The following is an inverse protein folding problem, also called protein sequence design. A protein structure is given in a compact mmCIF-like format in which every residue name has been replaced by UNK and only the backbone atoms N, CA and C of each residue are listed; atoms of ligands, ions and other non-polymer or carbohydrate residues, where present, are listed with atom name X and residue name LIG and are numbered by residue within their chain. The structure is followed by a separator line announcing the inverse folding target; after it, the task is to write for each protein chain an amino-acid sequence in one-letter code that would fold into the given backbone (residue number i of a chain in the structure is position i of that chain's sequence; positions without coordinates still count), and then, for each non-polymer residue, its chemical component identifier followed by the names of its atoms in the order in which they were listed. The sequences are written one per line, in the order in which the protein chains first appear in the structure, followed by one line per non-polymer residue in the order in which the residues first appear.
data_IF_819558684307
#
_entry.id   IF_819558684307
#
_cell.length_a   1.000
_cell.length_b   1.000
_cell.length_c   1.000
_cell.angle_alpha   90.00
_cell.angle_beta   90.00
_cell.angle_gamma   90.00
#
_symmetry.space_group_name_H-M   'P 1'
#
loop_
_entity.id
_entity.type
_entity.pdbx_description
1 polymer ?
#
# COMPACT_ATOMS: atom_id res chain seq x y z
N UNK A 1 41.58 -3.85 24.28
CA UNK A 1 40.70 -3.13 25.35
C UNK A 1 39.78 -3.39 24.34
N UNK A 2 38.99 -4.39 24.13
CA UNK A 2 37.52 -4.26 23.08
C UNK A 2 36.49 -3.77 23.81
N UNK A 3 35.91 -2.91 23.45
CA UNK A 3 34.29 -2.49 23.50
C UNK A 3 33.37 -3.32 23.24
N UNK A 4 32.92 -4.48 24.32
CA UNK A 4 32.08 -5.47 24.02
C UNK A 4 30.53 -4.64 24.01
N UNK A 5 30.39 -3.31 24.64
CA UNK A 5 29.16 -2.73 25.12
C UNK A 5 28.91 -1.74 24.05
N UNK A 6 28.29 -1.51 23.05
CA UNK A 6 28.20 0.21 22.67
C UNK A 6 27.79 -0.19 20.76
N UNK A 7 28.28 -1.28 20.09
CA UNK A 7 27.02 -0.99 18.81
C UNK A 7 26.10 -0.42 18.86
N UNK A 8 25.84 0.61 18.81
CA UNK A 8 24.50 1.15 18.55
C UNK A 8 23.87 0.46 17.23
N UNK A 9 22.51 0.11 17.63
CA UNK A 9 21.90 -0.64 16.59
C UNK A 9 22.17 0.00 14.99
N UNK A 10 22.38 -0.49 14.18
CA UNK A 10 22.54 0.11 13.17
C UNK A 10 21.25 0.48 12.51
N UNK A 11 21.12 1.70 11.87
CA UNK A 11 20.06 2.55 12.23
C UNK A 11 19.06 2.05 10.98
N UNK A 12 18.33 1.49 11.74
CA UNK A 12 17.25 0.68 10.31
C UNK A 12 16.81 1.81 9.66
N UNK A 13 17.22 1.93 7.89
CA UNK A 13 17.08 3.17 7.40
C UNK A 13 15.55 3.25 7.93
N UNK A 14 15.27 4.98 7.94
CA UNK A 14 14.15 5.63 8.21
C UNK A 14 12.83 4.76 7.17
N UNK A 15 11.79 4.81 7.72
CA UNK A 15 10.84 3.72 7.03
C UNK A 15 10.52 4.88 5.65
N UNK A 16 10.72 3.86 4.82
CA UNK A 16 10.25 5.21 3.40
C UNK A 16 8.69 4.67 2.84
N UNK A 17 8.41 5.52 2.14
CA UNK A 17 6.91 5.57 1.96
C UNK A 17 6.95 4.63 1.01
N UNK A 18 7.84 4.13 -0.15
CA UNK A 18 7.80 2.76 -0.97
C UNK A 18 7.63 1.92 -0.07
N UNK A 19 8.18 1.23 1.11
CA UNK A 19 8.27 0.21 1.51
C UNK A 19 6.68 -0.20 2.76
N UNK A 20 6.33 0.95 2.93
CA UNK A 20 4.87 1.30 3.49
C UNK A 20 4.05 1.12 2.37
N UNK A 21 3.76 1.24 1.16
CA UNK A 21 2.91 1.49 0.11
C UNK A 21 2.86 -0.26 -0.32
N UNK A 22 4.32 -0.78 -0.35
CA UNK A 22 4.17 -2.35 -0.55
C UNK A 22 3.54 -3.07 0.05
N UNK A 23 3.93 -3.12 1.40
CA UNK A 23 3.58 -3.62 2.63
C UNK A 23 1.93 -3.27 2.73
N UNK A 24 1.29 -2.49 2.38
CA UNK A 24 -0.44 -2.25 2.36
C UNK A 24 -0.87 -3.43 1.22
N UNK A 25 -0.17 -3.00 0.08
CA UNK A 25 -0.26 -3.91 -1.18
C UNK A 25 -0.34 -5.32 -1.00
N UNK A 26 0.56 -5.98 -0.24
CA UNK A 26 0.78 -7.51 0.04
C UNK A 26 -0.29 -7.62 0.72
N UNK A 27 -0.58 -6.56 1.51
CA UNK A 27 -2.08 -7.14 2.75
C UNK A 27 -3.16 -7.29 1.98
N UNK A 28 -3.27 -6.00 0.85
CA UNK A 28 -4.96 -6.30 0.71
C UNK A 28 -4.92 -7.31 -0.67
N UNK A 29 -3.72 -7.76 -1.32
CA UNK A 29 -3.75 -9.15 -2.00
C UNK A 29 -3.72 -10.37 -1.25
N UNK A 30 -3.36 -10.19 0.12
CA UNK A 30 -4.02 -11.82 0.83
C UNK A 30 -5.43 -11.48 1.60
N UNK A 31 -6.04 -10.91 1.69
CA UNK A 31 -7.36 -10.56 1.56
C UNK A 31 -8.51 -10.47 0.40
N UNK A 32 -7.56 -10.26 -0.90
CA UNK A 32 -8.23 -10.70 -2.31
C UNK A 32 -8.13 -12.16 -2.10
N UNK A 33 -6.93 -12.94 -1.67
CA UNK A 33 -7.03 -14.20 -2.08
C UNK A 33 -8.01 -14.91 -1.38
N UNK A 34 -8.58 -14.10 0.35
CA UNK A 34 -9.44 -14.78 1.15
C UNK A 34 -10.81 -14.75 0.44
N UNK A 35 -10.89 -13.46 -0.43
CA UNK A 35 -12.33 -13.01 -0.74
C UNK A 35 -12.25 -14.05 -2.09
N UNK A 36 -11.90 -14.52 -2.86
CA UNK A 36 -11.46 -15.40 -4.01
C UNK A 36 -12.10 -17.12 -3.50
N UNK A 37 -11.16 -17.47 -2.13
CA UNK A 37 -11.60 -18.81 -1.87
C UNK A 37 -13.42 -18.60 -1.03
N UNK A 38 -13.64 -17.62 -0.58
CA UNK A 38 -15.36 -17.23 -0.03
C UNK A 38 -16.20 -17.35 -1.46
N UNK A 39 -16.00 -16.96 -2.22
CA UNK A 39 -16.27 -16.92 -3.79
C UNK A 39 -16.40 -17.92 -4.25
N UNK A 40 -15.48 -19.16 -4.02
CA UNK A 40 -15.49 -20.28 -4.84
C UNK A 40 -16.15 -21.25 -4.03
N UNK A 41 -16.64 -20.77 -2.52
CA UNK A 41 -17.42 -21.79 -1.56
C UNK A 41 -19.11 -21.41 -2.03
N UNK A 42 -19.30 -19.87 -2.20
CA UNK A 42 -20.59 -19.16 -2.36
C UNK A 42 -21.07 -19.80 -3.82
N UNK A 43 -20.18 -20.08 -5.02
CA UNK A 43 -20.63 -20.50 -6.46
C UNK A 43 -21.49 -22.29 -6.01
N UNK A 44 -20.39 -22.86 -5.11
CA UNK A 44 -20.64 -24.51 -4.67
C UNK A 44 -22.20 -24.42 -4.06
N UNK A 45 -22.05 -23.41 -3.12
CA UNK A 45 -23.59 -23.35 -1.93
C UNK A 45 -24.62 -22.94 -3.25
N UNK A 46 -24.46 -22.10 -4.45
CA UNK A 46 -25.13 -21.71 -5.42
C UNK A 46 -25.28 -22.80 -6.20
N UNK A 47 -24.67 -23.44 -6.78
CA UNK A 47 -24.78 -24.79 -7.23
C UNK A 47 -25.79 -25.84 -6.41
N UNK A 48 -25.80 -25.98 -5.54
CA UNK A 48 -26.01 -27.29 -4.48
C UNK A 48 -27.31 -26.20 -4.39
N UNK A 49 -27.83 -25.50 -3.89
CA UNK A 49 -29.12 -25.03 -3.96
C UNK A 49 -30.22 -24.98 -5.11
N UNK A 50 -29.28 -24.77 -6.35
CA UNK A 50 -30.19 -24.78 -7.61
C UNK A 50 -30.94 -26.53 -8.01
N UNK A 51 -30.01 -27.30 -7.39
CA UNK A 51 -30.33 -28.86 -7.33
C UNK A 51 -31.41 -29.17 -6.51
N UNK A 52 -31.48 -28.42 -5.06
CA UNK A 52 -32.57 -28.59 -4.16
C UNK A 52 -33.60 -28.25 -3.98
N UNK A 53 -34.80 -29.02 -4.09
CA UNK A 53 -35.83 -28.44 -3.83
C UNK A 53 -36.49 -27.62 -2.72
N UNK A 54 -37.31 -26.63 -2.78
CA UNK A 54 -37.64 -25.75 -1.58
C UNK A 54 -38.29 -26.68 -0.68
N UNK A 55 -37.50 -26.21 0.86
CA UNK A 55 -37.98 -26.81 1.92
C UNK A 55 -36.62 -26.59 3.08
N UNK A 56 -36.80 -26.96 4.26
CA UNK A 56 -35.88 -26.99 5.45
C UNK A 56 -34.21 -27.32 5.23
N UNK A 57 -34.32 -28.75 4.15
CA UNK A 57 -32.72 -28.57 3.57
C UNK A 57 -32.34 -27.30 3.04
N UNK A 58 -32.94 -27.16 1.65
CA UNK A 58 -32.20 -26.02 1.36
C UNK A 58 -32.36 -24.62 2.09
N UNK A 59 -33.30 -24.14 2.93
CA UNK A 59 -33.18 -22.96 3.88
C UNK A 59 -31.90 -23.49 4.86
N UNK A 60 -31.27 -24.56 5.47
CA UNK A 60 -29.99 -24.51 6.42
C UNK A 60 -28.55 -23.91 5.12
N UNK A 61 -28.54 -24.47 3.87
CA UNK A 61 -27.53 -24.30 2.96
C UNK A 61 -27.79 -22.44 2.54
N UNK A 62 -28.61 -22.01 2.06
CA UNK A 62 -28.82 -20.31 1.79
C UNK A 62 -27.98 -20.12 3.44
N UNK A 63 -28.86 -20.82 4.89
CA UNK A 63 -28.02 -19.49 6.03
C UNK A 63 -26.54 -19.95 5.84
N UNK A 64 -26.11 -20.99 5.28
CA UNK A 64 -24.77 -21.31 5.77
C UNK A 64 -24.08 -20.07 4.15
N UNK A 65 -24.79 -20.03 3.18
CA UNK A 65 -23.98 -19.16 2.02
C UNK A 65 -24.49 -17.50 2.49
N UNK A 66 -25.77 -17.12 3.15
CA UNK A 66 -25.83 -15.75 3.95
C UNK A 66 -24.30 -15.41 4.45
N UNK A 67 -24.04 -16.41 5.72
CA UNK A 67 -22.24 -16.37 7.01
C UNK A 67 -21.47 -16.35 5.77
N UNK A 68 -21.40 -16.86 4.88
CA UNK A 68 -19.84 -16.77 4.11
C UNK A 68 -20.00 -15.13 3.19
N UNK A 69 -21.09 -15.47 2.54
CA UNK A 69 -21.70 -13.45 2.24
C UNK A 69 -21.11 -12.55 2.99
N UNK A 70 -21.59 -12.76 4.05
CA UNK A 70 -21.29 -11.53 5.43
C UNK A 70 -20.11 -11.45 5.33
N UNK A 71 -18.61 -12.56 5.13
CA UNK A 71 -17.72 -12.77 5.09
C UNK A 71 -16.87 -12.15 4.37
N UNK A 72 -17.44 -12.18 3.52
CA UNK A 72 -17.16 -11.94 1.85
C UNK A 72 -17.13 -10.49 1.60
N UNK A 73 -18.09 -9.61 1.92
CA UNK A 73 -18.65 -8.65 2.77
C UNK A 73 -17.46 -7.64 3.36
N UNK A 74 -17.19 -8.36 4.84
CA UNK A 74 -16.19 -7.91 5.76
C UNK A 74 -15.22 -7.56 4.91
N UNK A 75 -14.26 -8.56 4.28
CA UNK A 75 -13.13 -8.50 3.62
C UNK A 75 -13.01 -7.99 2.32
N UNK A 76 -14.22 -7.33 1.49
CA UNK A 76 -14.41 -6.25 0.56
C UNK A 76 -14.17 -5.01 1.25
N UNK A 77 -14.76 -5.09 2.14
CA UNK A 77 -14.58 -3.28 3.01
C UNK A 77 -13.44 -3.24 3.45
N UNK A 78 -12.70 -4.26 4.12
CA UNK A 78 -11.13 -4.04 4.35
C UNK A 78 -10.01 -3.77 2.95
N UNK A 79 -10.39 -4.56 2.15
CA UNK A 79 -9.51 -4.40 0.93
C UNK A 79 -9.61 -3.15 0.66
N UNK A 80 -10.56 -2.59 0.23
CA UNK A 80 -11.46 -1.54 -0.14
C UNK A 80 -10.37 -0.14 0.33
N UNK A 81 -10.52 -0.22 1.80
CA UNK A 81 -9.87 0.93 3.10
C UNK A 81 -8.78 0.74 2.80
N UNK A 82 -7.56 -0.25 2.73
CA UNK A 82 -6.12 -0.52 2.11
C UNK A 82 -5.98 -0.29 0.69
N UNK A 83 -6.92 -0.39 -0.22
CA UNK A 83 -6.83 0.23 -1.28
C UNK A 83 -6.52 1.80 -1.47
N UNK A 84 -7.18 2.54 -0.55
CA UNK A 84 -7.36 4.26 -0.33
C UNK A 84 -6.08 4.10 0.37
N UNK A 85 -6.31 3.89 1.49
CA UNK A 85 -4.61 3.78 1.92
C UNK A 85 -3.41 3.86 1.45
N UNK A 86 -3.59 3.04 0.24
CA UNK A 86 -2.23 3.20 -0.57
C UNK A 86 -2.20 3.93 -1.48
N UNK A 87 -3.56 4.13 -2.01
CA UNK A 87 -3.74 5.42 -3.01
C UNK A 87 -3.14 6.61 -2.61
N UNK A 88 -3.35 7.32 -1.27
CA UNK A 88 -2.90 8.66 -0.66
C UNK A 88 -1.69 8.27 -0.11
N UNK A 89 -0.87 7.22 0.16
CA UNK A 89 0.35 7.10 0.16
C UNK A 89 1.09 7.19 -0.72
N UNK A 90 0.53 6.69 -2.27
CA UNK A 90 1.20 7.10 -3.44
C UNK A 90 0.82 8.59 -4.02
N UNK A 91 0.15 9.30 -3.43
CA UNK A 91 0.07 10.68 -4.06
C UNK A 91 0.77 11.60 -2.88
N UNK A 92 1.07 10.99 -1.55
CA UNK A 92 1.51 11.48 -0.61
C UNK A 92 3.77 11.31 -1.60
N UNK A 93 3.73 10.60 -1.62
CA UNK A 93 5.12 9.93 -2.09
C UNK A 93 4.94 10.50 -3.53
N UNK A 94 4.53 10.99 -4.59
CA UNK A 94 4.53 11.88 -5.29
C UNK A 94 5.03 13.28 -5.01
N UNK A 95 4.42 13.58 -4.36
CA UNK A 95 4.36 15.19 -3.84
C UNK A 95 5.71 15.01 -3.33
N UNK A 96 5.81 14.35 -2.84
CA UNK A 96 7.47 14.67 -1.60
C UNK A 96 8.88 14.35 -2.78
N UNK A 97 8.45 13.33 -4.09
CA UNK A 97 9.29 13.39 -4.86
C UNK A 97 9.68 14.81 -5.57
N UNK A 98 8.30 15.59 -6.17
CA UNK A 98 8.34 16.75 -6.84
C UNK A 98 9.31 17.59 -5.90
N UNK A 99 8.75 17.62 -4.71
CA UNK A 99 9.59 18.50 -3.44
C UNK A 99 10.94 17.96 -3.30
N UNK A 100 11.29 17.31 -3.73
CA UNK A 100 12.72 16.81 -3.86
C UNK A 100 13.46 17.31 -5.14
N UNK A 101 13.09 16.99 -6.14
CA UNK A 101 13.19 17.88 -7.63
C UNK A 101 13.62 19.24 -7.30
N UNK A 102 12.78 19.68 -6.64
CA UNK A 102 12.74 21.31 -6.64
C UNK A 102 13.53 21.75 -6.28
N UNK A 103 13.94 21.50 -5.18
CA UNK A 103 15.06 21.46 -4.22
C UNK A 103 16.28 21.16 -4.98
N UNK A 104 16.41 20.06 -5.35
CA UNK A 104 17.52 20.00 -6.13
C UNK A 104 17.75 20.74 -6.87
N UNK A 105 16.74 21.69 -8.07
CA UNK A 105 16.80 22.57 -9.00
C UNK A 105 17.05 23.54 -8.32
N UNK A 106 16.55 23.93 -7.36
CA UNK A 106 16.94 25.66 -6.84
C UNK A 106 18.47 25.41 -6.41
N UNK A 107 19.10 24.03 -5.26
CA UNK A 107 20.21 23.99 -5.39
C UNK A 107 21.17 24.29 -6.12
N UNK A 108 20.85 23.78 -7.71
CA UNK A 108 22.03 23.90 -9.01
C UNK A 108 21.71 25.35 -9.34
N UNK A 109 20.50 25.99 -9.18
CA UNK A 109 20.81 27.35 -9.40
C UNK A 109 21.53 27.93 -8.94
N UNK A 110 21.10 28.48 -7.58
CA UNK A 110 22.11 28.79 -6.72
C UNK A 110 23.60 28.29 -6.60
N UNK A 111 24.06 27.79 -7.06
CA UNK A 111 25.34 26.89 -7.17
C UNK A 111 25.84 27.60 -8.36
N UNK A 112 24.89 27.80 -9.93
CA UNK A 112 25.08 28.26 -11.45
C UNK A 112 25.40 29.99 -11.00
N UNK A 113 24.51 30.60 -9.88
CA UNK A 113 24.40 31.78 -9.66
C UNK A 113 25.81 32.43 -9.01
N UNK A 114 26.43 31.45 -8.11
CA UNK A 114 27.69 31.87 -7.15
C UNK A 114 28.74 31.64 -8.47
N UNK A 115 28.69 30.97 -9.48
CA UNK A 115 29.95 30.34 -10.39
C UNK A 115 29.53 32.22 -11.01
N UNK A 116 28.35 32.08 -11.90
CA UNK A 116 28.53 33.25 -12.52
C UNK A 116 28.69 34.52 -11.79
N UNK A 117 28.64 34.93 -10.88
CA UNK A 117 29.14 36.11 -10.10
C UNK A 117 30.66 35.88 -9.79
N UNK A 118 31.33 34.87 -9.61
CA UNK A 118 32.73 34.43 -9.83
C UNK A 118 33.09 34.59 -11.11
N UNK A 119 32.72 34.39 -11.98
CA UNK A 119 33.42 34.69 -12.95
C UNK A 119 33.09 36.37 -13.86
N UNK A 120 31.65 37.19 -12.92
CA UNK A 120 32.09 38.55 -13.98
C UNK A 120 32.64 39.17 -13.22
N UNK A 121 33.45 39.33 -11.93
CA UNK A 121 34.16 39.18 -10.89
C UNK A 121 35.49 39.57 -11.84
N UNK A 122 36.03 38.42 -12.24
CA UNK A 122 37.40 38.21 -13.35
C UNK A 122 37.48 38.75 -14.50
N UNK A 123 36.14 39.07 -15.10
CA UNK A 123 36.35 40.04 -15.84
C UNK A 123 36.27 41.19 -16.27
N UNK A 124 36.63 41.82 -14.78
CA UNK A 124 36.12 43.24 -14.57
C UNK A 124 37.49 43.79 -14.21
N UNK A 125 38.25 43.20 -14.01
CA UNK A 125 39.69 43.31 -14.04
C UNK A 125 40.92 42.96 -14.39
#
# INVERSE_FOLDING_TARGET
MNRIFGRGKDQAPAPNLTDCIANVDSRAESIDKKMARLDGELRKYKEQMAKMREGPAKNSVKQKALRVLKQKKQYEAQSDNLRNQAFNMEQTNYATQALKDTKATVNAMKSGVKEMKKEFKKRQY
#
